data_IF_705159358702
#
_entry.id   IF_705159358702
#
_cell.length_a   1.000
_cell.length_b   1.000
_cell.length_c   1.000
_cell.angle_alpha   90.00
_cell.angle_beta   90.00
_cell.angle_gamma   90.00
#
_symmetry.space_group_name_H-M   'P 1'
#
loop_
_entity.id
_entity.type
_entity.pdbx_description
1 polymer ?
#
# COMPACT_ATOMS: atom_id res chain seq x y z
N UNK A 1 -16.44 18.04 22.62
CA UNK A 1 -15.07 17.58 22.27
C UNK A 1 -15.13 16.39 22.50
N UNK A 2 -15.15 15.39 21.38
CA UNK A 2 -15.10 13.71 21.88
C UNK A 2 -14.00 13.64 21.70
N UNK A 3 -13.29 13.05 22.66
CA UNK A 3 -11.68 12.69 22.78
C UNK A 3 -12.15 11.41 21.95
N UNK A 4 -11.28 11.24 20.67
CA UNK A 4 -11.05 9.73 19.99
C UNK A 4 -10.05 9.35 21.02
N UNK A 5 -10.16 8.24 21.26
CA UNK A 5 -9.38 7.08 21.88
C UNK A 5 -8.22 6.62 20.85
N UNK A 6 -7.20 6.87 20.89
CA UNK A 6 -6.60 5.90 19.63
C UNK A 6 -6.25 4.91 20.30
N UNK A 7 -6.93 3.92 19.52
CA UNK A 7 -6.50 2.59 19.92
C UNK A 7 -5.20 2.27 19.41
N UNK A 8 -4.63 1.99 20.82
CA UNK A 8 -3.29 1.60 21.10
C UNK A 8 -2.69 0.33 20.04
N UNK A 9 -1.79 0.34 19.57
CA UNK A 9 -1.48 -0.73 18.17
C UNK A 9 -0.04 -1.74 19.28
N UNK A 10 0.15 -2.92 18.60
CA UNK A 10 1.58 -3.41 19.38
C UNK A 10 2.17 -3.41 18.15
N UNK A 11 3.03 -3.20 17.60
CA UNK A 11 4.43 -3.08 16.43
C UNK A 11 5.69 -3.68 16.95
N UNK A 12 6.14 -4.61 16.12
CA UNK A 12 7.24 -5.34 16.67
C UNK A 12 8.27 -4.59 15.12
N UNK A 13 9.37 -4.11 15.18
CA UNK A 13 10.70 -3.69 14.69
C UNK A 13 11.60 -4.88 14.88
N UNK A 14 11.86 -5.26 13.97
CA UNK A 14 12.98 -5.98 13.52
C UNK A 14 14.13 -5.63 12.56
N UNK A 15 15.41 -5.35 13.05
CA UNK A 15 16.32 -4.48 12.70
C UNK A 15 17.59 -4.87 13.51
N UNK A 16 18.46 -5.08 12.87
CA UNK A 16 19.84 -5.26 13.57
C UNK A 16 20.53 -3.88 13.64
N UNK A 17 20.14 -2.56 13.30
CA UNK A 17 20.88 -1.25 13.18
C UNK A 17 19.80 -0.70 14.75
N UNK A 18 20.45 -0.45 16.09
CA UNK A 18 20.27 0.26 16.51
C UNK A 18 19.39 1.46 16.75
N UNK A 19 19.94 2.59 16.03
CA UNK A 19 19.93 3.28 15.75
C UNK A 19 18.20 3.80 14.37
N UNK A 20 17.95 2.72 13.81
CA UNK A 20 16.85 2.47 13.27
C UNK A 20 16.06 2.05 13.97
N UNK A 21 16.08 0.93 15.26
CA UNK A 21 14.80 0.71 16.29
C UNK A 21 14.29 1.62 16.86
N UNK A 22 15.71 2.23 17.60
CA UNK A 22 15.22 3.44 18.32
C UNK A 22 14.24 4.75 17.60
N UNK A 23 14.81 4.68 16.53
CA UNK A 23 13.98 5.68 15.55
C UNK A 23 12.38 5.16 15.25
N UNK A 24 12.09 4.14 14.94
CA UNK A 24 10.78 3.61 15.50
C UNK A 24 9.90 3.44 16.28
N UNK A 25 10.88 3.17 17.57
CA UNK A 25 10.14 3.46 18.74
C UNK A 25 10.09 4.81 19.46
N UNK A 26 10.61 5.65 19.06
CA UNK A 26 10.83 7.31 19.68
C UNK A 26 9.00 7.67 18.91
N UNK A 27 9.01 6.97 17.46
CA UNK A 27 8.18 7.30 16.94
C UNK A 27 6.70 6.94 16.40
N UNK A 28 6.92 5.89 16.86
CA UNK A 28 5.54 4.95 17.34
C UNK A 28 5.30 4.85 18.70
N UNK A 29 5.98 5.17 19.68
CA UNK A 29 5.38 5.24 21.25
C UNK A 29 5.47 6.79 21.65
N UNK A 30 5.62 7.75 21.02
CA UNK A 30 5.32 9.23 20.35
C UNK A 30 3.27 9.15 20.27
N UNK A 31 3.41 8.15 19.33
CA UNK A 31 1.76 8.90 18.86
C UNK A 31 1.32 7.36 19.48
N UNK A 32 1.37 7.01 20.33
CA UNK A 32 0.35 6.03 21.64
C UNK A 32 0.64 4.50 21.57
N UNK A 33 1.32 4.37 20.66
CA UNK A 33 1.86 2.70 20.42
C UNK A 33 2.65 1.74 21.04
N UNK A 34 2.09 0.83 21.21
CA UNK A 34 3.38 -0.06 21.72
C UNK A 34 4.36 -0.86 20.75
N UNK A 35 5.63 -0.46 21.26
CA UNK A 35 6.80 -1.05 20.55
C UNK A 35 7.34 -2.41 21.13
N UNK A 36 7.62 -3.39 20.42
CA UNK A 36 8.63 -4.56 20.74
C UNK A 36 10.14 -4.26 19.47
N UNK A 37 10.99 -4.20 20.23
CA UNK A 37 12.34 -4.12 19.30
C UNK A 37 13.34 -5.25 19.35
N UNK A 38 13.33 -6.15 18.09
CA UNK A 38 14.45 -7.13 18.08
C UNK A 38 15.29 -7.15 16.89
N UNK A 39 16.82 -7.60 17.47
CA UNK A 39 17.78 -7.38 16.29
C UNK A 39 17.97 -8.19 15.67
N UNK A 40 18.03 -9.98 15.75
CA UNK A 40 17.80 -11.25 15.40
C UNK A 40 16.45 -11.45 14.56
N UNK A 41 17.12 -12.28 13.66
CA UNK A 41 15.68 -13.40 13.06
C UNK A 41 14.90 -14.40 14.19
N UNK A 42 16.04 -14.77 15.07
CA UNK A 42 15.47 -15.74 16.28
C UNK A 42 14.47 -14.91 17.47
N UNK A 43 15.36 -13.99 17.62
CA UNK A 43 14.22 -12.87 18.83
C UNK A 43 12.51 -12.67 17.69
N UNK A 44 12.96 -12.04 16.59
CA UNK A 44 11.40 -11.88 16.11
C UNK A 44 10.81 -13.20 15.89
N UNK A 45 11.16 -14.27 15.47
CA UNK A 45 10.37 -15.10 15.41
C UNK A 45 9.79 -16.20 16.79
N UNK A 46 10.72 -15.80 17.65
CA UNK A 46 10.25 -16.01 19.53
C UNK A 46 8.75 -14.95 19.53
N UNK A 47 9.25 -13.53 19.29
CA UNK A 47 8.32 -13.00 20.15
C UNK A 47 7.06 -13.12 19.30
N UNK A 48 6.89 -13.53 17.62
CA UNK A 48 6.04 -13.47 16.84
C UNK A 48 5.00 -14.83 17.58
N UNK A 49 5.57 -16.09 18.02
CA UNK A 49 5.13 -17.30 18.43
C UNK A 49 4.61 -16.99 20.21
N UNK A 50 5.24 -15.68 20.83
CA UNK A 50 5.06 -15.76 21.91
C UNK A 50 3.33 -15.13 22.00
N UNK A 51 3.37 -13.89 21.06
CA UNK A 51 2.42 -12.76 20.95
C UNK A 51 1.27 -12.40 19.54
N UNK A 52 1.33 -13.61 18.84
CA UNK A 52 0.85 -13.41 17.92
C UNK A 52 -0.46 -12.84 17.89
N UNK A 53 -1.38 -13.54 18.96
CA UNK A 53 -2.88 -12.50 19.27
C UNK A 53 -2.85 -11.55 19.58
N UNK A 54 -1.78 -10.75 20.05
CA UNK A 54 -1.40 -9.14 20.31
C UNK A 54 -0.51 -8.33 19.37
N UNK A 55 -0.64 -8.93 18.50
CA UNK A 55 0.77 -8.03 17.96
C UNK A 55 -0.31 -7.76 16.78
N UNK A 56 -0.09 -6.12 16.29
CA UNK A 56 -0.88 -5.64 14.86
C UNK A 56 0.01 -5.74 13.85
N UNK A 57 1.62 -5.62 13.87
CA UNK A 57 2.12 -5.20 12.81
C UNK A 57 3.35 -5.26 12.80
N UNK A 58 4.73 -5.93 12.27
CA UNK A 58 5.66 -6.42 12.19
C UNK A 58 6.44 -5.39 11.23
N UNK A 59 7.22 -4.45 11.32
CA UNK A 59 8.02 -4.02 10.42
C UNK A 59 9.62 -4.81 10.74
N UNK A 60 9.96 -5.07 9.40
CA UNK A 60 10.91 -5.89 9.17
C UNK A 60 12.11 -5.81 8.15
N UNK A 61 13.18 -5.48 8.26
CA UNK A 61 14.52 -5.41 7.85
C UNK A 61 14.48 -6.58 7.21
N UNK A 62 14.75 -6.79 5.54
CA UNK A 62 15.12 -8.06 4.58
C UNK A 62 16.68 -8.83 5.18
N UNK A 63 17.28 -7.16 5.66
CA UNK A 63 18.68 -7.88 5.82
C UNK A 63 19.06 -8.37 7.19
N UNK A 64 18.50 -8.78 8.25
CA UNK A 64 18.72 -9.46 9.35
C UNK A 64 19.86 -9.89 9.03
N UNK A 65 21.16 -10.18 10.20
CA UNK A 65 22.11 -10.92 10.00
C UNK A 65 21.55 -12.31 9.53
N UNK A 66 22.09 -13.69 9.49
CA UNK A 66 21.95 -15.10 9.34
C UNK A 66 20.95 -15.32 9.06
N UNK A 67 19.91 -14.50 8.40
CA UNK A 67 18.47 -14.74 7.69
C UNK A 67 17.95 -14.13 6.62
N UNK A 68 18.27 -14.58 5.57
CA UNK A 68 17.54 -14.42 4.26
C UNK A 68 15.91 -14.00 4.24
N UNK A 69 15.46 -12.57 3.92
CA UNK A 69 14.69 -11.84 4.35
C UNK A 69 13.33 -12.30 3.59
N UNK A 70 13.12 -13.53 2.37
CA UNK A 70 12.37 -13.64 2.06
C UNK A 70 11.72 -15.19 3.18
N UNK A 71 12.82 -15.93 3.42
CA UNK A 71 12.64 -17.28 4.44
C UNK A 71 12.28 -16.77 5.64
N UNK A 72 13.23 -15.34 6.16
CA UNK A 72 12.35 -15.40 7.55
C UNK A 72 10.77 -14.78 7.20
N UNK A 73 10.22 -14.11 5.99
CA UNK A 73 8.95 -14.01 5.78
C UNK A 73 8.50 -15.23 5.73
N UNK A 74 8.31 -16.32 5.03
CA UNK A 74 8.00 -17.88 5.00
C UNK A 74 7.79 -18.37 6.01
N UNK A 75 9.13 -18.09 6.62
CA UNK A 75 9.03 -18.22 8.49
C UNK A 75 7.96 -18.21 9.49
N UNK A 76 7.86 -16.48 9.33
CA UNK A 76 6.75 -16.33 10.18
C UNK A 76 5.09 -16.84 9.56
N UNK A 77 4.95 -16.67 8.00
CA UNK A 77 3.65 -16.99 7.91
C UNK A 77 3.62 -18.26 8.10
N UNK A 78 4.63 -19.72 8.46
CA UNK A 78 4.39 -21.03 8.72
C UNK A 78 3.24 -20.77 10.28
N UNK A 79 3.88 -19.64 11.27
CA UNK A 79 3.49 -19.76 12.18
C UNK A 79 1.90 -18.66 12.43
N UNK A 80 1.88 -17.73 11.31
CA UNK A 80 0.57 -16.79 11.53
C UNK A 80 -0.51 -16.96 10.53
N UNK A 81 -0.37 -17.68 9.75
CA UNK A 81 -1.65 -18.25 8.64
C UNK A 81 -1.53 -16.85 7.49
N UNK A 82 -0.92 -16.52 7.57
CA UNK A 82 -0.95 -15.16 6.69
C UNK A 82 -1.59 -13.77 7.28
N UNK A 83 -2.03 -13.82 8.54
CA UNK A 83 -3.04 -12.66 9.46
C UNK A 83 -2.26 -11.56 9.33
N UNK A 84 -0.56 -11.56 10.18
CA UNK A 84 -0.51 -10.63 10.85
C UNK A 84 0.94 -9.75 9.49
N UNK A 85 -0.03 -8.35 9.37
CA UNK A 85 0.75 -7.76 8.65
C UNK A 85 2.12 -7.54 8.74
N UNK A 86 2.80 -7.71 7.71
CA UNK A 86 4.10 -7.61 7.80
C UNK A 86 4.71 -6.26 6.68
N UNK A 87 5.19 -5.05 7.30
CA UNK A 87 5.88 -4.41 6.52
C UNK A 87 7.42 -4.42 6.32
N UNK A 88 8.12 -4.46 5.24
CA UNK A 88 9.29 -4.60 5.16
C UNK A 88 9.59 -3.26 4.93
N UNK A 89 10.92 -3.37 5.29
CA UNK A 89 11.55 -1.10 5.57
C UNK A 89 13.37 -2.18 5.38
N UNK A 90 13.85 -1.84 4.07
CA UNK A 90 15.21 -1.83 3.91
C UNK A 90 15.66 -0.85 2.74
N UNK A 91 17.16 -0.46 2.33
CA UNK A 91 17.71 0.08 1.69
C UNK A 91 18.07 -0.03 0.22
N UNK A 92 17.96 -1.23 0.24
CA UNK A 92 17.23 -2.03 -1.47
C UNK A 92 16.25 -3.56 -0.96
N UNK A 93 16.00 -3.49 -2.11
CA UNK A 93 15.46 -4.99 -2.72
C UNK A 93 16.04 -5.27 -3.59
N UNK A 94 17.08 -6.45 -3.80
CA UNK A 94 17.83 -6.97 -4.47
C UNK A 94 17.46 -7.22 -5.78
N UNK A 95 16.18 -7.91 -6.08
CA UNK A 95 15.55 -8.10 -7.33
C UNK A 95 13.94 -8.35 -7.73
N UNK A 96 13.66 -7.89 -9.03
CA UNK A 96 12.41 -7.82 -9.06
C UNK A 96 11.60 -9.29 -9.11
N UNK A 97 12.59 -10.43 -8.39
CA UNK A 97 12.08 -11.87 -8.14
C UNK A 97 11.49 -11.76 -6.58
N UNK A 98 12.47 -11.30 -6.12
CA UNK A 98 12.60 -11.12 -4.49
C UNK A 98 11.56 -10.07 -4.29
N UNK A 99 10.69 -9.17 -4.99
CA UNK A 99 9.65 -8.47 -4.80
C UNK A 99 8.51 -9.40 -5.47
N UNK A 100 7.84 -10.24 -6.39
CA UNK A 100 7.21 -10.98 -6.67
C UNK A 100 7.30 -11.91 -5.67
N UNK A 101 8.69 -12.71 -4.82
CA UNK A 101 8.16 -13.29 -4.13
C UNK A 101 7.48 -13.08 -2.97
N UNK A 102 7.86 -11.72 -2.37
CA UNK A 102 7.27 -11.09 -0.47
C UNK A 102 5.79 -10.65 -0.84
N UNK A 103 5.58 -10.60 -2.06
CA UNK A 103 4.22 -9.91 -2.92
C UNK A 103 3.26 -11.62 -2.80
N UNK A 104 3.59 -12.38 -3.24
CA UNK A 104 2.89 -13.84 -3.09
C UNK A 104 3.20 -14.66 -1.80
N UNK A 105 3.76 -14.06 -1.03
CA UNK A 105 3.81 -14.19 0.68
C UNK A 105 3.02 -13.13 1.39
N UNK A 106 2.23 -12.35 1.13
CA UNK A 106 1.40 -11.53 1.68
C UNK A 106 2.14 -10.22 2.05
N UNK A 107 3.17 -9.78 1.77
CA UNK A 107 3.65 -8.56 2.69
C UNK A 107 2.96 -7.13 1.91
N UNK A 108 2.45 -6.80 3.49
CA UNK A 108 1.54 -5.60 3.21
C UNK A 108 2.34 -4.06 2.98
N UNK A 109 3.42 -4.30 2.91
CA UNK A 109 4.05 -3.48 1.95
C UNK A 109 5.84 -3.15 1.90
N UNK A 110 5.86 -2.19 1.51
CA UNK A 110 7.40 -1.62 1.62
C UNK A 110 7.67 -0.24 1.79
N UNK A 111 8.52 0.03 2.46
CA UNK A 111 9.35 1.19 2.89
C UNK A 111 10.54 1.66 2.77
N UNK A 112 10.71 2.54 2.46
CA UNK A 112 12.43 2.47 1.88
C UNK A 112 13.34 3.11 3.13
N UNK A 113 14.17 2.77 3.27
CA UNK A 113 15.26 2.70 4.64
C UNK A 113 15.46 4.48 4.50
N UNK A 114 15.73 5.32 3.74
CA UNK A 114 16.09 6.20 3.43
C UNK A 114 14.66 7.30 3.74
N UNK A 115 14.03 6.71 3.65
CA UNK A 115 12.38 7.92 3.90
C UNK A 115 13.01 8.38 5.22
N UNK A 116 12.60 10.37 5.21
CA UNK A 116 12.33 10.18 6.68
C UNK A 116 11.47 10.31 7.52
N UNK A 117 12.28 10.32 8.75
CA UNK A 117 10.89 10.18 10.35
C UNK A 117 9.92 10.58 10.09
N UNK A 118 8.95 11.60 9.23
CA UNK A 118 8.03 12.19 9.48
C UNK A 118 7.30 11.29 8.21
N UNK A 119 8.22 10.52 7.48
CA UNK A 119 7.19 9.32 6.73
C UNK A 119 6.75 8.11 7.52
N UNK A 120 7.59 8.39 8.46
CA UNK A 120 7.54 6.36 8.93
C UNK A 120 5.20 6.19 9.57
N UNK A 121 4.95 7.16 10.33
CA UNK A 121 4.19 6.94 10.62
C UNK A 121 2.91 6.96 9.12
N UNK A 122 2.85 7.71 8.26
CA UNK A 122 2.07 7.67 7.43
C UNK A 122 1.89 6.43 6.38
N UNK A 123 3.58 5.92 6.66
CA UNK A 123 3.40 4.43 6.19
C UNK A 123 3.49 3.56 6.82
N UNK A 124 3.25 3.40 7.69
CA UNK A 124 2.87 2.59 8.96
C UNK A 124 0.65 2.44 9.14
N UNK A 125 0.30 3.71 9.34
CA UNK A 125 -0.87 3.87 9.69
C UNK A 125 -1.93 3.06 8.94
N UNK A 126 -1.83 3.06 7.88
CA UNK A 126 -2.84 2.11 6.72
C UNK A 126 -3.07 0.61 7.12
N UNK A 127 -1.70 0.61 7.84
CA UNK A 127 -1.45 -0.55 8.39
C UNK A 127 -2.10 -1.06 9.74
N UNK A 128 -2.05 -0.38 10.60
CA UNK A 128 -2.44 -0.22 11.98
C UNK A 128 -3.45 0.05 12.24
N UNK A 129 -4.02 1.42 11.65
CA UNK A 129 -6.30 1.52 11.44
C UNK A 129 -6.61 1.27 9.55
N UNK A 130 -6.73 -0.40 9.33
CA UNK A 130 -7.29 -0.66 8.00
C UNK A 130 -8.69 0.15 7.98
N UNK A 131 -9.39 0.10 8.59
CA UNK A 131 -10.64 0.64 9.09
C UNK A 131 -11.19 2.00 8.69
N UNK A 132 -9.99 2.50 9.47
CA UNK A 132 -9.64 4.08 9.03
C UNK A 132 -9.12 4.64 7.64
N UNK A 133 -8.36 4.01 7.61
CA UNK A 133 -7.66 4.27 5.97
C UNK A 133 -7.92 3.67 4.93
N UNK A 134 -9.24 2.30 4.89
CA UNK A 134 -9.97 1.86 4.32
C UNK A 134 -11.24 2.39 3.58
N UNK A 135 -11.22 3.84 4.51
CA UNK A 135 -12.15 4.98 2.40
C UNK A 135 -12.34 4.38 1.32
N UNK A 136 -10.98 3.45 1.12
CA UNK A 136 -11.20 2.92 -0.17
C UNK A 136 -11.36 1.59 -0.09
N UNK A 137 -12.91 1.51 -0.47
CA UNK A 137 -13.93 0.88 -0.71
C UNK A 137 -13.40 -0.14 -1.37
N UNK A 138 -12.60 -0.44 -2.39
CA UNK A 138 -11.81 -1.39 -3.29
C UNK A 138 -10.20 -1.30 -3.02
N UNK A 139 -9.74 -2.30 -3.45
CA UNK A 139 -8.11 -2.73 -3.58
C UNK A 139 -7.67 -1.75 -5.03
N UNK A 140 -6.32 -1.42 -5.46
CA UNK A 140 -5.54 -1.29 -6.32
C UNK A 140 -4.83 -1.85 -7.15
N UNK A 141 -5.54 -1.98 -8.60
CA UNK A 141 -4.27 -2.89 -9.36
C UNK A 141 -3.28 -2.22 -9.81
N UNK A 142 -2.06 -2.32 -10.09
CA UNK A 142 -1.12 -1.33 -10.86
C UNK A 142 -1.24 -1.49 -12.29
N UNK A 143 -1.69 -0.41 -13.41
CA UNK A 143 -2.05 -0.02 -14.69
C UNK A 143 -1.42 0.52 -15.10
N UNK A 144 -0.32 0.49 -16.37
CA UNK A 144 0.19 1.25 -17.26
C UNK A 144 -0.55 1.53 -18.56
N UNK A 145 -1.79 2.08 -18.63
CA UNK A 145 -2.73 1.66 -19.77
C UNK A 145 -2.54 3.29 -20.35
N UNK A 146 -2.78 3.79 -21.51
CA UNK A 146 -2.98 5.05 -21.44
C UNK A 146 -4.45 5.94 -21.91
N UNK A 147 -4.50 6.78 -21.19
CA UNK A 147 -5.54 7.55 -20.71
C UNK A 147 -6.01 8.85 -21.34
N UNK A 148 -7.16 9.55 -22.07
CA UNK A 148 -7.57 10.57 -22.31
C UNK A 148 -8.25 11.25 -21.00
N UNK A 149 -8.14 12.18 -20.78
CA UNK A 149 -8.88 13.24 -20.10
C UNK A 149 -8.88 14.60 -20.49
N UNK A 150 -10.32 14.73 -20.13
CA UNK A 150 -10.65 16.30 -20.41
C UNK A 150 -11.23 17.26 -19.22
N UNK A 151 -10.61 18.43 -19.54
CA UNK A 151 -11.44 19.32 -17.86
C UNK A 151 -11.63 20.76 -18.81
N UNK A 152 -12.95 21.01 -18.79
CA UNK A 152 -13.33 21.87 -19.81
C UNK A 152 -13.55 22.00 -21.15
N UNK A 153 -12.40 22.31 -22.23
CA UNK A 153 -12.68 22.30 -23.28
C UNK A 153 -11.19 21.72 -23.91
N UNK A 154 -10.35 21.14 -22.57
CA UNK A 154 -8.52 20.87 -23.27
C UNK A 154 -9.29 19.17 -22.68
N UNK A 155 -8.31 18.57 -23.84
CA UNK A 155 -8.35 17.35 -23.80
C UNK A 155 -6.90 17.18 -23.88
N UNK A 156 -6.28 16.25 -22.73
CA UNK A 156 -4.96 15.54 -22.43
C UNK A 156 -4.99 14.25 -22.56
N UNK A 157 -3.73 13.86 -22.88
CA UNK A 157 -3.35 12.26 -22.58
C UNK A 157 -2.37 11.74 -21.36
N UNK A 158 -2.62 10.89 -20.55
CA UNK A 158 -1.72 10.61 -19.81
C UNK A 158 -1.54 8.95 -19.55
N UNK A 159 -0.90 8.31 -18.67
CA UNK A 159 -0.60 6.76 -18.44
C UNK A 159 -1.59 6.57 -16.87
N UNK A 160 -1.93 5.79 -17.03
CA UNK A 160 -2.67 5.58 -15.46
C UNK A 160 -1.09 4.85 -14.96
N UNK A 161 -1.40 4.69 -13.46
CA UNK A 161 -0.46 4.50 -12.38
C UNK A 161 -1.09 2.89 -11.58
N UNK A 162 -2.66 3.54 -10.94
CA UNK A 162 -3.15 2.12 -10.37
C UNK A 162 -4.90 2.78 -10.87
N UNK A 163 -5.79 1.62 -10.65
CA UNK A 163 -7.17 1.43 -11.13
C UNK A 163 -7.56 0.43 -9.59
N UNK A 164 -8.85 1.43 -9.18
CA UNK A 164 -9.94 0.71 -8.37
C UNK A 164 -11.21 1.17 -8.80
N UNK A 165 -12.31 -0.04 -8.28
CA UNK A 165 -13.20 -0.11 -8.60
C UNK A 165 -13.94 1.75 -8.48
N UNK A 166 -13.25 2.33 -7.20
CA UNK A 166 -13.97 4.24 -7.20
C UNK A 166 -13.08 4.65 -8.00
N UNK A 167 -12.25 4.55 -8.68
CA UNK A 167 -11.25 5.45 -9.05
C UNK A 167 -9.87 5.26 -9.60
N UNK A 168 -9.61 6.36 -10.55
CA UNK A 168 -8.26 6.01 -11.13
C UNK A 168 -6.98 7.14 -10.94
N UNK A 169 -5.39 6.72 -10.86
CA UNK A 169 -4.70 7.70 -10.67
C UNK A 169 -3.85 7.76 -11.69
N UNK A 170 -3.50 8.79 -12.39
CA UNK A 170 -2.72 8.90 -13.93
C UNK A 170 -1.41 9.85 -13.20
N UNK A 171 -0.45 9.26 -14.21
CA UNK A 171 0.73 10.04 -14.37
C UNK A 171 0.54 11.42 -15.12
N UNK A 172 0.79 12.92 -15.23
CA UNK A 172 0.97 14.01 -16.00
C UNK A 172 1.47 15.03 -14.60
N UNK A 173 2.15 15.45 -15.54
CA UNK A 173 3.06 16.36 -15.21
C UNK A 173 2.37 18.13 -14.63
N UNK A 174 0.95 18.11 -15.84
CA UNK A 174 0.47 19.50 -15.51
C UNK A 174 -1.30 18.97 -14.56
N UNK A 175 -0.75 18.08 -13.50
CA UNK A 175 -2.03 17.78 -12.19
C UNK A 175 -3.12 19.04 -12.51
N UNK A 176 -4.59 18.59 -12.35
CA UNK A 176 -5.67 19.53 -11.91
C UNK A 176 -5.52 20.20 -10.40
N UNK A 177 -6.13 21.14 -9.90
CA UNK A 177 -6.48 21.29 -8.40
C UNK A 177 -7.38 20.27 -8.22
N UNK A 178 -7.21 19.65 -6.33
CA UNK A 178 -8.69 19.04 -5.91
C UNK A 178 -9.65 19.24 -6.17
N UNK A 179 -10.94 18.32 -6.39
CA UNK A 179 -12.58 19.47 -6.39
C UNK A 179 -12.13 19.44 -8.03
N UNK A 180 -11.88 19.55 -9.05
CA UNK A 180 -11.82 19.66 -10.23
C UNK A 180 -12.31 18.35 -10.71
N UNK A 181 -14.06 18.77 -11.58
CA UNK A 181 -14.48 18.10 -12.54
C UNK A 181 -13.34 17.61 -13.96
N UNK A 182 -13.70 16.16 -13.87
CA UNK A 182 -12.60 15.71 -15.00
C UNK A 182 -13.41 14.54 -15.77
N UNK A 183 -13.61 14.42 -16.89
CA UNK A 183 -14.21 13.54 -17.69
C UNK A 183 -12.81 12.57 -18.32
N UNK A 184 -12.75 10.84 -18.06
CA UNK A 184 -11.74 10.60 -18.28
C UNK A 184 -12.31 9.02 -19.20
N UNK A 185 -11.54 8.94 -20.23
CA UNK A 185 -11.62 7.72 -21.62
C UNK A 185 -10.39 6.80 -21.29
N UNK A 186 -10.84 5.72 -21.08
CA UNK A 186 -9.63 4.22 -21.28
C UNK A 186 -10.12 3.22 -21.76
N UNK A 187 -9.24 2.47 -22.27
CA UNK A 187 -9.63 0.94 -22.40
C UNK A 187 -8.65 0.17 -21.44
N UNK A 188 -9.65 -0.89 -21.34
CA UNK A 188 -8.96 -2.23 -20.29
C UNK A 188 -7.85 -3.05 -20.70
N UNK A 189 -7.45 -3.41 -20.54
CA UNK A 189 -5.98 -4.71 -21.44
C UNK A 189 -7.65 -5.95 -21.46
N UNK A 190 -7.23 -6.23 -22.42
CA UNK A 190 -8.30 -7.49 -23.23
C UNK A 190 -9.74 -7.31 -23.69
N UNK A 191 -10.03 -5.67 -23.01
CA UNK A 191 -11.32 -5.15 -23.60
C UNK A 191 -11.23 -4.64 -25.08
N UNK A 192 -12.00 -4.95 -26.02
CA UNK A 192 -13.04 -3.61 -27.32
C UNK A 192 -13.28 -2.61 -26.76
N UNK A 193 -13.87 -2.51 -26.08
CA UNK A 193 -14.90 -1.35 -25.46
C UNK A 193 -13.97 -0.49 -25.21
N UNK A 194 -13.99 1.30 -25.30
CA UNK A 194 -13.51 2.20 -24.36
C UNK A 194 -14.37 2.57 -23.09
N UNK A 195 -13.77 2.94 -21.95
CA UNK A 195 -14.80 3.12 -20.76
C UNK A 195 -14.73 4.48 -20.70
N UNK A 196 -15.83 5.39 -20.22
CA UNK A 196 -16.03 6.59 -20.53
C UNK A 196 -16.07 7.15 -18.92
N UNK A 197 -15.66 7.33 -18.21
CA UNK A 197 -15.72 8.03 -16.40
C UNK A 197 -16.17 9.87 -16.27
N UNK A 198 -17.05 9.92 -15.51
CA UNK A 198 -17.02 11.36 -14.87
C UNK A 198 -16.48 11.15 -13.69
N UNK A 199 -15.62 12.28 -13.20
CA UNK A 199 -15.21 12.17 -11.27
C UNK A 199 -14.21 13.75 -11.09
N UNK A 200 -13.95 13.52 -10.11
CA UNK A 200 -13.36 14.53 -9.58
C UNK A 200 -11.95 14.32 -9.36
N UNK A 201 -10.92 15.33 -9.18
CA UNK A 201 -9.82 15.22 -8.45
C UNK A 201 -9.70 14.95 -7.35
N UNK A 202 -9.39 14.19 -6.62
CA UNK A 202 -9.27 13.77 -5.10
C UNK A 202 -7.95 14.06 -4.53
N UNK A 203 -7.29 14.13 -5.20
CA UNK A 203 -5.54 14.42 -4.67
C UNK A 203 -4.78 14.69 -5.96
N UNK A 204 -3.79 15.72 -5.68
CA UNK A 204 -2.89 16.12 -6.83
C UNK A 204 -1.48 16.17 -6.22
N UNK A 205 -0.64 15.92 -6.94
CA UNK A 205 0.78 16.38 -7.17
C UNK A 205 1.77 16.42 -8.04
N UNK A 206 2.85 16.97 -7.64
CA UNK A 206 2.97 17.73 -9.69
C UNK A 206 4.43 16.82 -9.51
N UNK A 207 4.97 16.17 -8.80
CA UNK A 207 5.88 14.62 -9.23
C UNK A 207 5.31 13.87 -9.86
N UNK A 208 4.24 13.61 -9.04
CA UNK A 208 3.78 12.04 -9.24
C UNK A 208 2.11 11.76 -10.58
N UNK A 209 1.56 13.07 -10.58
CA UNK A 209 0.14 13.35 -10.99
C UNK A 209 -0.85 13.76 -10.46
N UNK A 210 -1.91 12.74 -10.81
CA UNK A 210 -3.14 13.47 -9.93
C UNK A 210 -4.02 11.76 -9.64
N UNK A 211 -4.84 11.65 -8.78
CA UNK A 211 -6.10 10.75 -8.48
C UNK A 211 -6.86 11.32 -8.75
N UNK A 212 -8.08 10.50 -9.02
CA UNK A 212 -9.23 10.93 -9.82
C UNK A 212 -10.56 9.87 -8.99
N UNK A 213 -11.50 10.05 -8.30
CA UNK A 213 -12.96 9.40 -8.32
C UNK A 213 -13.57 9.35 -8.68
N UNK A 214 -13.95 8.20 -9.37
CA UNK A 214 -15.24 8.57 -10.32
C UNK A 214 -16.42 8.57 -9.53
N UNK A 215 -17.47 9.63 -10.21
CA UNK A 215 -18.48 10.13 -9.89
C UNK A 215 -19.76 9.41 -10.51
N UNK A 216 -19.70 8.99 -11.83
CA UNK A 216 -20.30 8.57 -12.67
C UNK A 216 -19.54 7.86 -13.67
N UNK A 217 -19.62 6.53 -13.74
CA UNK A 217 -19.64 4.86 -14.88
C UNK A 217 -20.62 4.58 -15.06
N UNK A 218 -20.96 4.18 -16.13
CA UNK A 218 -21.82 3.49 -17.14
C UNK A 218 -22.00 1.90 -16.12
N UNK A 219 -23.61 1.38 -15.65
CA UNK A 219 -23.13 -0.05 -14.75
C UNK A 219 -21.99 -1.38 -15.71
N UNK A 220 -22.36 -1.56 -17.09
CA UNK A 220 -21.47 -2.22 -18.14
C UNK A 220 -19.81 -1.65 -17.89
N UNK A 221 -19.35 -0.69 -18.06
CA UNK A 221 -18.07 -0.35 -18.05
C UNK A 221 -17.82 -0.40 -16.61
N UNK A 222 -18.51 -0.26 -15.46
CA UNK A 222 -18.51 -0.56 -13.92
C UNK A 222 -17.97 -1.80 -13.60
N UNK A 223 -18.77 -2.61 -14.39
CA UNK A 223 -18.51 -4.59 -14.25
C UNK A 223 -17.59 -4.59 -14.78
N UNK A 224 -16.82 -4.12 -16.05
CA UNK A 224 -15.41 -4.41 -16.78
C UNK A 224 -14.58 -4.21 -15.65
N UNK A 225 -14.28 -2.93 -15.15
CA UNK A 225 -13.62 -2.61 -13.67
C UNK A 225 -13.63 -3.19 -12.51
N UNK A 226 -14.74 -3.31 -12.13
CA UNK A 226 -14.86 -4.43 -10.92
C UNK A 226 -14.35 -6.21 -10.98
N UNK A 227 -14.52 -6.22 -12.48
CA UNK A 227 -13.99 -7.95 -12.71
C UNK A 227 -11.96 -8.26 -12.84
N UNK A 228 -12.42 -6.97 -13.59
CA UNK A 228 -10.52 -6.78 -13.50
C UNK A 228 -9.73 -6.48 -12.29
N UNK A 229 -10.58 -5.54 -11.65
CA UNK A 229 -9.98 -5.69 -10.19
C UNK A 229 -10.11 -6.68 -9.56
N UNK A 230 -10.93 -7.26 -9.57
CA UNK A 230 -10.77 -8.43 -8.56
C UNK A 230 -10.42 -9.73 -9.52
N UNK A 231 -10.27 -9.75 -10.68
CA UNK A 231 -8.99 -11.24 -11.37
C UNK A 231 -7.52 -10.78 -10.57
N UNK A 232 -6.89 -9.26 -11.21
CA UNK A 232 -5.76 -9.14 -10.68
C UNK A 232 -5.11 -9.34 -8.72
N UNK A 233 -6.52 -8.59 -8.60
CA UNK A 233 -6.41 -8.35 -6.53
C UNK A 233 -5.99 -10.04 -6.06
N UNK A 234 -7.30 -11.06 -7.10
CA UNK A 234 -7.07 -12.66 -6.23
C UNK A 234 -5.89 -13.20 -6.72
N UNK A 235 -5.66 -13.02 -8.15
CA UNK A 235 -4.93 -13.52 -8.44
C UNK A 235 -3.02 -13.56 -8.34
N UNK A 236 -3.02 -12.53 -7.27
CA UNK A 236 -1.79 -12.48 -6.76
C UNK A 236 -1.91 -13.07 -4.86
N UNK A 237 -3.35 -13.43 -4.56
CA UNK A 237 -3.33 -14.42 -3.37
C UNK A 237 -3.52 -15.83 -3.66
N UNK A 238 -3.63 -16.29 -4.83
CA UNK A 238 -3.78 -17.96 -5.42
C UNK A 238 -2.44 -18.48 -5.78
N UNK A 239 -1.14 -17.64 -5.57
CA UNK A 239 -0.02 -17.98 -6.10
C UNK A 239 0.59 -18.85 -4.52
#
# INVERSE_FOLDING_TARGET
MASTSVTTKTVVVADDTAFVRDRFRSTLEGAGHKVVTVKTAAELLARVRADLSTLDLVVLDLRLPNAPGVDLVKSIRKVDDGKLPILVFSGTIASADEVKELAALGVAGYVNEYSAVQHILPSLAPHLFPDNFNRRGSPRVVLGIPIQYRFGNTIAAALTLNLSRGGIAIRTTSPLEGGAKIKVRFRMPGSKRDIDAEGRVAWSDRRVGMGIQFEKVEPASQTIIDNFVDAHFFSNRKA
#
